data_IF_219110419547
#
_entry.id   IF_219110419547
#
_cell.length_a   1.000
_cell.length_b   1.000
_cell.length_c   1.000
_cell.angle_alpha   90.00
_cell.angle_beta   90.00
_cell.angle_gamma   90.00
#
_symmetry.space_group_name_H-M   'P 1'
#
loop_
_entity.id
_entity.type
_entity.pdbx_description
1 polymer ?
#
# COMPACT_ATOMS: atom_id res chain seq x y z
N UNK A 1 -2.77 9.82 60.76
CA UNK A 1 -3.20 8.72 60.43
C UNK A 1 -3.61 8.84 58.78
N UNK A 2 -3.37 7.73 58.12
CA UNK A 2 -3.13 7.83 56.58
C UNK A 2 -5.20 8.02 55.92
N UNK A 3 -4.85 8.24 54.58
CA UNK A 3 -5.91 8.55 54.18
C UNK A 3 -6.75 7.30 52.98
N UNK A 4 -7.69 7.20 53.04
CA UNK A 4 -8.92 5.78 52.98
C UNK A 4 -8.40 5.90 51.39
N UNK A 5 -7.99 4.56 50.69
CA UNK A 5 -7.66 4.10 49.50
C UNK A 5 -9.33 3.80 48.72
N UNK A 6 -9.26 4.32 47.14
CA UNK A 6 -10.32 3.86 46.38
C UNK A 6 -10.65 2.51 46.11
N UNK A 7 -11.90 1.83 46.17
CA UNK A 7 -12.02 -0.06 45.92
C UNK A 7 -12.06 0.86 44.31
N UNK A 8 -11.13 0.06 43.53
CA UNK A 8 -11.36 -0.15 42.15
C UNK A 8 -11.68 -1.56 41.72
N UNK A 9 -13.07 -1.75 41.54
CA UNK A 9 -13.26 -3.34 40.97
C UNK A 9 -12.91 -3.88 39.70
N UNK A 10 -12.06 -4.56 39.56
CA UNK A 10 -11.65 -5.60 38.37
C UNK A 10 -12.53 -6.76 38.20
N UNK A 11 -12.70 -6.26 36.75
CA UNK A 11 -14.05 -7.14 36.37
C UNK A 11 -13.20 -8.66 35.83
N UNK A 12 -12.97 -9.59 36.24
CA UNK A 12 -12.42 -10.73 36.13
C UNK A 12 -12.84 -11.61 35.45
N UNK A 13 -12.00 -11.95 34.11
CA UNK A 13 -12.60 -12.31 32.82
C UNK A 13 -12.86 -13.81 33.35
N UNK A 14 -14.16 -14.49 32.88
CA UNK A 14 -14.74 -15.86 33.03
C UNK A 14 -13.99 -16.99 33.21
N UNK A 15 -12.89 -17.39 32.02
CA UNK A 15 -11.98 -17.85 32.26
C UNK A 15 -11.13 -18.47 33.72
N UNK A 16 -10.89 -17.21 34.71
CA UNK A 16 -10.26 -18.02 36.13
C UNK A 16 -11.13 -18.00 37.44
N UNK A 17 -12.36 -18.18 36.81
CA UNK A 17 -13.44 -18.20 37.74
C UNK A 17 -13.09 -20.09 38.29
N UNK A 18 -12.56 -20.54 37.40
CA UNK A 18 -12.10 -22.37 37.17
C UNK A 18 -11.29 -22.59 37.87
N UNK A 19 -9.65 -22.02 38.55
CA UNK A 19 -8.90 -22.47 38.92
C UNK A 19 -8.64 -21.98 40.53
N UNK A 20 -9.79 -21.15 40.95
CA UNK A 20 -10.06 -21.39 43.02
C UNK A 20 -10.73 -22.23 43.40
N UNK A 21 -11.60 -23.08 42.61
CA UNK A 21 -12.47 -23.89 43.75
C UNK A 21 -11.71 -25.13 44.16
N UNK A 22 -10.97 -25.10 45.15
CA UNK A 22 -10.42 -26.10 45.83
C UNK A 22 -9.27 -25.54 46.55
N UNK A 23 -8.72 -24.64 47.17
CA UNK A 23 -7.65 -24.86 47.76
C UNK A 23 -7.58 -24.01 48.97
N UNK A 24 -7.70 -24.64 50.34
CA UNK A 24 -7.26 -23.69 51.49
C UNK A 24 -6.09 -22.82 51.59
N UNK A 25 -6.64 -21.48 52.20
CA UNK A 25 -5.83 -20.23 52.48
C UNK A 25 -4.95 -20.85 53.38
N UNK A 26 -3.58 -21.10 53.14
CA UNK A 26 -2.70 -20.98 53.72
C UNK A 26 -1.17 -21.44 53.42
N UNK A 27 -0.60 -20.06 53.15
CA UNK A 27 0.90 -19.67 52.27
C UNK A 27 0.78 -20.17 51.16
N UNK A 28 0.46 -19.41 50.28
CA UNK A 28 0.91 -19.11 48.98
C UNK A 28 1.48 -17.49 48.74
N UNK A 29 2.89 -17.22 48.59
CA UNK A 29 3.47 -15.83 48.59
C UNK A 29 3.42 -16.43 47.07
N UNK A 30 2.10 -15.88 46.28
CA UNK A 30 2.36 -15.83 44.84
C UNK A 30 3.16 -14.55 44.59
N UNK A 31 4.11 -14.65 43.65
CA UNK A 31 4.94 -13.53 43.36
C UNK A 31 4.12 -13.19 41.83
N UNK A 32 3.42 -12.04 41.90
CA UNK A 32 2.66 -11.64 41.14
C UNK A 32 3.51 -10.97 40.27
N UNK A 33 4.50 -11.64 39.21
CA UNK A 33 5.34 -10.76 38.64
C UNK A 33 4.46 -9.88 37.52
N UNK A 34 4.45 -8.47 37.24
CA UNK A 34 3.55 -7.83 36.26
C UNK A 34 3.78 -8.35 34.91
N UNK A 35 2.87 -9.10 34.39
CA UNK A 35 2.48 -9.30 33.15
C UNK A 35 3.41 -8.30 32.09
N UNK A 36 4.27 -7.98 31.42
CA UNK A 36 4.47 -7.36 30.75
C UNK A 36 2.84 -6.62 29.66
N UNK A 37 2.55 -5.34 30.56
CA UNK A 37 1.62 -4.44 29.39
C UNK A 37 2.67 -4.18 27.98
N UNK A 38 1.97 -5.19 27.41
CA UNK A 38 1.77 -4.83 26.05
C UNK A 38 1.22 -3.37 25.49
N UNK A 39 2.07 -2.22 25.95
CA UNK A 39 1.23 -1.31 25.91
C UNK A 39 1.56 -1.14 23.79
N UNK A 40 0.04 -1.77 23.44
CA UNK A 40 0.44 -1.85 21.82
C UNK A 40 0.96 -1.06 20.86
N UNK A 41 1.75 -0.84 20.38
CA UNK A 41 2.44 0.20 19.79
C UNK A 41 1.52 0.22 18.66
N UNK A 42 0.80 1.83 18.79
CA UNK A 42 -0.19 2.33 17.80
C UNK A 42 0.70 1.82 16.50
N UNK A 43 -0.10 0.86 15.67
CA UNK A 43 0.43 0.66 14.55
C UNK A 43 0.33 2.01 12.95
N UNK A 44 1.41 2.78 12.91
CA UNK A 44 1.10 3.65 12.14
C UNK A 44 1.43 3.29 10.70
N UNK A 45 0.55 4.12 10.00
CA UNK A 45 0.66 3.87 8.30
C UNK A 45 1.82 3.79 7.70
N UNK A 46 2.30 5.48 7.87
CA UNK A 46 3.18 5.71 7.41
C UNK A 46 4.92 5.17 8.25
N UNK A 47 5.69 4.64 7.99
CA UNK A 47 6.95 4.10 8.73
C UNK A 47 7.86 4.37 8.00
N UNK A 48 8.64 4.59 8.91
CA UNK A 48 9.98 4.59 8.51
C UNK A 48 11.29 3.08 8.17
N UNK A 49 12.03 3.49 7.08
CA UNK A 49 12.77 2.39 7.22
C UNK A 49 14.13 2.43 7.81
N UNK A 50 14.71 1.14 7.62
CA UNK A 50 16.15 1.65 8.18
C UNK A 50 17.12 2.38 8.02
N UNK A 51 17.33 2.85 6.77
CA UNK A 51 18.07 3.82 6.57
C UNK A 51 17.62 5.10 7.18
N UNK A 52 16.44 5.52 7.27
CA UNK A 52 16.30 6.62 8.33
C UNK A 52 15.30 6.91 7.57
N UNK A 53 14.44 6.90 6.15
CA UNK A 53 13.99 7.48 5.32
C UNK A 53 12.54 7.39 6.03
N UNK A 54 11.60 8.45 6.04
CA UNK A 54 10.30 8.54 5.73
C UNK A 54 9.15 8.89 4.88
N UNK A 55 8.07 8.59 4.50
CA UNK A 55 7.09 8.94 3.66
C UNK A 55 6.97 10.22 3.43
N UNK A 56 7.01 11.13 2.39
CA UNK A 56 6.14 12.36 2.07
C UNK A 56 5.16 12.79 1.28
N UNK A 57 4.49 12.44 2.05
CA UNK A 57 2.75 12.18 1.99
C UNK A 57 1.65 13.92 1.37
N UNK A 58 1.58 13.92 0.54
CA UNK A 58 0.66 15.43 0.22
C UNK A 58 -0.72 14.95 1.38
N UNK A 59 -0.95 16.22 1.74
CA UNK A 59 -2.37 16.83 2.78
C UNK A 59 -3.25 16.41 2.11
N UNK A 60 -3.61 16.54 0.54
CA UNK A 60 -5.05 16.42 -0.86
C UNK A 60 -4.60 15.06 -1.18
N UNK A 61 -3.55 14.13 -0.41
CA UNK A 61 -4.13 12.39 -0.89
C UNK A 61 -4.68 12.21 0.60
N UNK A 62 -5.40 10.51 -0.25
CA UNK A 62 -5.77 9.81 0.82
C UNK A 62 -5.56 8.18 1.30
N UNK A 63 -5.07 8.51 2.39
CA UNK A 63 -4.15 6.53 2.59
C UNK A 63 -5.27 6.34 3.35
N UNK A 64 -5.73 5.02 2.97
CA UNK A 64 -6.73 4.19 3.76
C UNK A 64 -5.44 3.64 5.37
N UNK A 65 -6.15 3.63 6.40
CA UNK A 65 -6.07 3.44 7.96
C UNK A 65 -5.09 2.09 7.89
N UNK A 66 -5.41 1.06 6.56
CA UNK A 66 -5.14 -0.14 7.00
C UNK A 66 -3.95 -0.79 6.28
N UNK A 67 -3.14 1.04 5.11
CA UNK A 67 -2.23 0.96 4.30
C UNK A 67 -0.97 0.78 4.72
N UNK A 68 0.31 -0.03 4.30
CA UNK A 68 1.76 0.37 4.83
C UNK A 68 2.60 1.63 3.63
N UNK A 69 2.91 2.31 4.19
CA UNK A 69 3.58 3.21 3.64
C UNK A 69 5.33 2.99 4.30
N UNK A 70 6.02 2.69 3.69
CA UNK A 70 7.28 2.44 4.32
C UNK A 70 8.50 3.01 3.44
N UNK A 71 9.73 4.11 4.19
CA UNK A 71 10.60 4.66 4.02
C UNK A 71 10.92 5.43 2.72
N UNK A 72 11.50 5.53 1.62
CA UNK A 72 11.65 6.61 0.79
C UNK A 72 10.54 6.96 -0.43
N UNK A 73 9.11 7.08 0.27
CA UNK A 73 8.03 7.63 -0.98
C UNK A 73 7.73 8.79 -0.98
N UNK A 74 6.99 9.01 -1.94
CA UNK A 74 6.51 10.48 -2.08
C UNK A 74 5.03 10.22 -2.70
N UNK A 75 4.05 10.61 -2.44
CA UNK A 75 2.67 10.85 -2.60
C UNK A 75 2.02 12.07 -2.84
N UNK A 76 1.54 12.16 -4.23
CA UNK A 76 1.43 13.82 -4.69
C UNK A 76 0.12 13.89 -4.46
N UNK A 77 -0.29 15.03 -4.53
CA UNK A 77 -1.95 15.45 -4.40
C UNK A 77 -3.11 14.39 -5.08
N UNK A 78 -4.18 14.63 -4.60
CA UNK A 78 -5.52 13.85 -5.01
C UNK A 78 -4.89 12.35 -4.83
N UNK A 79 -4.11 11.49 -4.54
CA UNK A 79 -3.82 10.00 -5.01
C UNK A 79 -4.85 9.52 -3.74
N UNK A 80 -5.27 8.64 -4.54
CA UNK A 80 -6.17 7.51 -3.48
C UNK A 80 -4.80 6.44 -2.95
N UNK A 81 -5.09 6.11 -2.46
CA UNK A 81 -3.99 4.66 -1.54
C UNK A 81 -5.13 3.50 -0.65
N UNK A 82 -5.62 2.47 -1.14
CA UNK A 82 -6.70 1.60 -0.75
C UNK A 82 -6.78 0.62 0.37
N UNK A 83 -7.32 0.01 1.12
CA UNK A 83 -7.18 -0.98 2.00
C UNK A 83 -5.90 -1.97 1.57
N UNK A 84 -5.25 -2.39 2.80
CA UNK A 84 -4.48 -3.36 2.79
C UNK A 84 -3.31 -3.20 1.36
N UNK A 85 -3.42 -1.70 0.85
CA UNK A 85 -1.98 -1.72 0.66
C UNK A 85 -0.14 -1.57 0.67
N UNK A 86 0.33 -2.13 0.11
CA UNK A 86 1.50 -1.84 0.73
C UNK A 86 2.67 -1.30 -0.46
N UNK A 87 3.48 -0.04 0.31
CA UNK A 87 4.23 0.71 -0.71
C UNK A 87 5.49 0.50 -0.08
N UNK A 88 6.75 0.15 -0.04
CA UNK A 88 8.14 0.02 0.37
C UNK A 88 9.02 0.22 -0.58
N UNK A 89 9.66 1.66 -0.11
CA UNK A 89 10.96 1.54 -0.35
C UNK A 89 11.99 1.72 0.94
N UNK A 90 12.27 0.29 0.88
CA UNK A 90 13.39 -0.03 2.12
C UNK A 90 14.93 -1.05 1.45
N UNK A 91 15.16 -1.46 0.56
CA UNK A 91 15.78 -1.93 0.34
C UNK A 91 16.97 -0.75 -0.85
N UNK A 92 18.25 -1.29 -0.14
CA UNK A 92 19.80 -0.36 -0.81
C UNK A 92 20.32 -1.03 -1.98
N UNK A 93 20.74 0.31 -2.50
CA UNK A 93 21.31 -0.91 -4.04
C UNK A 93 22.92 -1.12 -3.36
N UNK A 94 24.13 -1.69 -4.02
CA UNK A 94 25.51 -2.12 -3.97
C UNK A 94 25.96 -0.85 -3.03
N UNK A 95 26.05 0.91 -3.38
CA UNK A 95 26.58 1.76 -2.68
C UNK A 95 25.66 1.92 -1.15
N UNK A 96 24.75 1.17 -0.61
CA UNK A 96 24.31 1.86 0.33
C UNK A 96 23.05 2.99 -0.12
N UNK A 97 22.71 3.31 -1.17
CA UNK A 97 21.93 4.01 -1.64
C UNK A 97 20.44 3.72 -1.82
N UNK A 98 19.30 4.61 -1.86
CA UNK A 98 18.12 4.28 -2.57
C UNK A 98 17.12 5.37 -3.58
N UNK A 99 16.78 4.76 -4.03
CA UNK A 99 16.02 5.93 -5.46
C UNK A 99 14.18 5.90 -4.87
N UNK A 100 13.77 7.19 -4.67
CA UNK A 100 12.03 7.02 -4.04
C UNK A 100 11.31 6.35 -5.23
N UNK A 101 10.14 6.20 -4.29
CA UNK A 101 9.32 5.45 -4.90
C UNK A 101 8.17 6.80 -5.20
N UNK A 102 7.91 6.97 -6.08
CA UNK A 102 6.81 8.46 -6.66
C UNK A 102 5.79 7.65 -6.95
N UNK A 103 4.51 8.55 -6.70
CA UNK A 103 3.15 8.47 -7.22
C UNK A 103 2.76 10.06 -7.48
N UNK A 104 2.70 10.22 -8.84
CA UNK A 104 2.10 11.31 -8.83
C UNK A 104 0.61 11.30 -9.02
N UNK A 105 -0.08 13.08 -9.40
CA UNK A 105 -1.11 13.48 -8.48
C UNK A 105 -2.30 12.58 -9.88
N UNK A 106 -3.56 12.48 -8.65
CA UNK A 106 -4.72 12.07 -9.14
C UNK A 106 -4.36 10.52 -9.56
N UNK A 107 -3.50 9.71 -9.33
CA UNK A 107 -3.55 8.37 -9.46
C UNK A 107 -4.11 7.86 -8.47
N UNK A 108 -4.32 6.26 -8.48
CA UNK A 108 -4.90 5.38 -7.23
C UNK A 108 -4.12 4.23 -7.50
N UNK A 109 -3.86 4.39 -6.14
CA UNK A 109 -3.36 2.81 -5.87
C UNK A 109 -4.39 1.56 -4.93
N UNK A 110 -4.92 1.14 -5.86
CA UNK A 110 -6.17 0.33 -5.07
C UNK A 110 -5.80 -0.74 -4.17
N UNK A 111 -7.08 -1.60 -3.19
CA UNK A 111 -6.67 -2.52 -2.68
C UNK A 111 -5.95 -4.06 -2.73
N UNK A 112 -5.06 -3.90 -2.00
CA UNK A 112 -4.16 -4.99 -1.95
C UNK A 112 -2.63 -4.67 -2.61
N UNK A 113 -2.74 -3.83 -3.67
CA UNK A 113 -1.77 -3.38 -4.47
C UNK A 113 -0.51 -3.46 -3.57
N UNK A 114 0.71 -4.19 -4.33
CA UNK A 114 2.21 -4.33 -3.22
C UNK A 114 2.93 -2.85 -4.71
N UNK A 115 3.60 -2.13 -4.11
CA UNK A 115 4.87 -1.60 -4.64
C UNK A 115 6.11 -1.60 -3.86
N UNK A 116 7.19 -1.96 -4.49
CA UNK A 116 8.38 -2.88 -4.01
C UNK A 116 9.50 -2.04 -5.13
N UNK A 117 10.60 -2.13 -4.94
CA UNK A 117 11.48 -2.07 -5.54
C UNK A 117 12.68 -2.86 -5.18
N UNK A 118 13.74 -3.68 -6.00
CA UNK A 118 14.88 -4.51 -6.37
C UNK A 118 16.12 -3.48 -5.99
N UNK A 119 16.64 -3.84 -4.96
CA UNK A 119 18.25 -3.06 -4.79
C UNK A 119 18.28 -1.68 -4.95
N UNK A 120 17.08 -0.69 -4.54
CA UNK A 120 17.26 0.52 -4.44
C UNK A 120 16.96 1.19 -5.26
N UNK A 121 16.21 0.18 -6.55
CA UNK A 121 15.64 0.90 -8.02
C UNK A 121 14.62 1.63 -7.67
N UNK A 122 14.90 2.53 -8.38
CA UNK A 122 12.92 3.94 -8.88
C UNK A 122 12.16 3.01 -8.91
N UNK A 123 10.94 3.45 -8.48
CA UNK A 123 9.66 3.21 -8.91
C UNK A 123 8.86 4.37 -9.13
N UNK A 124 8.33 4.95 -10.45
CA UNK A 124 7.37 6.31 -11.07
C UNK A 124 6.15 5.89 -11.10
N UNK A 125 4.88 6.45 -10.36
CA UNK A 125 3.79 5.83 -11.20
C UNK A 125 3.24 7.35 -11.37
N UNK A 126 3.11 7.60 -12.62
CA UNK A 126 2.80 9.27 -13.61
C UNK A 126 1.33 9.21 -12.93
N UNK A 127 0.96 10.45 -13.20
CA UNK A 127 -0.28 11.28 -13.05
C UNK A 127 -1.85 10.46 -13.77
N UNK A 128 -3.03 10.43 -12.99
CA UNK A 128 -3.81 9.55 -13.52
C UNK A 128 -4.22 8.45 -13.78
N UNK A 129 -3.11 8.14 -13.21
CA UNK A 129 -2.73 6.21 -13.32
C UNK A 129 -3.36 5.57 -12.13
N UNK A 130 -4.00 4.60 -12.82
CA UNK A 130 -4.75 3.54 -11.90
C UNK A 130 -4.47 2.05 -12.01
N UNK A 131 -3.68 1.85 -10.69
CA UNK A 131 -2.95 0.55 -10.51
C UNK A 131 -3.86 -0.23 -9.18
N UNK A 132 -4.97 -0.86 -10.33
CA UNK A 132 -6.00 -1.70 -9.79
C UNK A 132 -5.57 -3.05 -8.81
N UNK A 133 -6.14 -3.21 -8.14
CA UNK A 133 -6.98 -4.09 -7.46
C UNK A 133 -5.78 -5.60 -7.15
N UNK A 134 -4.50 -5.23 -6.33
CA UNK A 134 -3.80 -6.76 -5.96
C UNK A 134 -2.77 -6.79 -6.86
N UNK A 135 -2.44 -5.82 -7.82
CA UNK A 135 -1.29 -5.74 -9.28
C UNK A 135 -0.14 -5.53 -7.99
N UNK A 136 1.12 -6.05 -8.61
CA UNK A 136 2.60 -5.58 -8.26
C UNK A 136 2.87 -4.75 -9.10
N UNK A 137 3.77 -3.82 -8.56
CA UNK A 137 4.79 -2.86 -9.48
C UNK A 137 6.25 -3.31 -8.47
N UNK A 138 7.30 -4.08 -9.29
CA UNK A 138 8.62 -4.05 -8.45
C UNK A 138 9.40 -3.57 -9.84
N UNK A 139 10.50 -2.72 -9.20
CA UNK A 139 11.28 -1.94 -9.00
C UNK A 139 12.36 -2.39 -10.24
N UNK A 140 13.22 -2.08 -11.11
CA UNK A 140 13.31 -0.61 -11.91
C UNK A 140 11.57 -0.62 -12.54
N UNK A 141 10.85 0.07 -12.50
CA UNK A 141 9.67 0.22 -13.25
C UNK A 141 9.61 1.91 -13.40
N UNK A 142 8.70 2.34 -14.82
CA UNK A 142 8.64 3.60 -14.77
C UNK A 142 7.02 3.58 -15.11
N UNK A 143 5.90 3.89 -14.99
CA UNK A 143 4.61 3.80 -15.36
C UNK A 143 4.12 5.34 -15.62
N UNK A 144 3.99 5.39 -17.28
CA UNK A 144 3.71 7.26 -17.68
C UNK A 144 2.04 7.66 -16.87
N UNK A 145 1.58 8.89 -17.52
CA UNK A 145 0.67 9.34 -17.15
C UNK A 145 -0.14 8.62 -17.93
N UNK A 146 -1.78 8.52 -17.49
CA UNK A 146 -2.58 7.84 -17.96
C UNK A 146 -2.85 6.51 -18.10
N UNK A 147 -2.20 5.36 -17.44
CA UNK A 147 -2.19 4.23 -17.67
C UNK A 147 -3.03 3.17 -17.08
N UNK A 148 -3.48 2.48 -17.56
CA UNK A 148 -4.42 1.33 -16.51
C UNK A 148 -3.32 -0.09 -16.35
N UNK A 149 -3.47 -0.60 -15.33
CA UNK A 149 -2.57 -1.67 -14.65
C UNK A 149 -3.84 -2.46 -14.04
N UNK A 150 -4.56 -3.12 -14.77
CA UNK A 150 -5.44 -3.88 -14.09
C UNK A 150 -4.80 -5.24 -13.40
N UNK A 151 -6.30 -5.28 -12.34
CA UNK A 151 -6.51 -6.29 -11.45
C UNK A 151 -5.73 -7.95 -11.16
N UNK A 152 -4.53 -7.96 -10.43
CA UNK A 152 -3.71 -9.29 -10.21
C UNK A 152 -2.34 -9.27 -11.10
N UNK A 153 -2.37 -7.96 -12.10
CA UNK A 153 -1.55 -7.81 -12.99
C UNK A 153 -0.10 -7.54 -12.10
N UNK A 154 1.34 -7.76 -13.25
CA UNK A 154 2.87 -8.03 -12.78
C UNK A 154 3.38 -7.20 -13.17
N UNK A 155 3.88 -6.28 -12.93
CA UNK A 155 4.74 -5.55 -13.56
C UNK A 155 6.20 -5.65 -12.85
N UNK A 156 7.49 -5.89 -13.47
CA UNK A 156 8.39 -5.81 -13.24
C UNK A 156 9.38 -5.61 -14.53
N UNK A 157 10.80 -4.42 -13.80
CA UNK A 157 11.89 -4.14 -14.88
C UNK A 157 11.24 -3.44 -16.10
N UNK A 158 10.21 -3.09 -15.91
CA UNK A 158 9.41 -2.23 -17.38
C UNK A 158 9.23 -1.00 -17.32
N UNK A 159 9.21 -0.30 -18.56
CA UNK A 159 8.40 1.02 -18.69
C UNK A 159 7.09 1.27 -19.73
N UNK A 160 5.99 1.54 -19.04
CA UNK A 160 4.49 1.58 -19.38
C UNK A 160 4.60 2.83 -19.61
N UNK A 161 4.29 3.48 -21.35
CA UNK A 161 4.43 4.46 -21.89
C UNK A 161 2.83 4.95 -21.66
N UNK A 162 2.85 6.64 -22.12
CA UNK A 162 1.14 7.00 -21.74
C UNK A 162 0.11 6.17 -22.33
N UNK A 163 -1.15 6.39 -21.80
CA UNK A 163 -2.33 5.67 -22.34
C UNK A 163 -2.42 4.33 -22.43
N UNK A 164 -1.31 3.40 -22.33
CA UNK A 164 -1.71 1.95 -22.33
C UNK A 164 -2.42 1.47 -20.88
N UNK A 165 -3.33 0.23 -22.03
CA UNK A 165 -4.10 -0.41 -20.85
C UNK A 165 -3.84 -1.86 -21.06
N UNK A 166 -3.34 -2.08 -19.53
CA UNK A 166 -2.96 -3.80 -19.13
C UNK A 166 -3.85 -4.32 -18.43
N UNK A 167 -4.61 -5.59 -19.05
CA UNK A 167 -6.08 -6.13 -18.74
C UNK A 167 -5.38 -7.25 -17.82
N UNK A 168 -6.52 -7.82 -17.21
CA UNK A 168 -6.20 -8.14 -15.80
C UNK A 168 -5.36 -9.57 -15.97
N UNK A 169 -4.62 -9.67 -14.43
CA UNK A 169 -3.58 -11.25 -14.62
C UNK A 169 -2.27 -11.30 -15.91
N UNK A 170 -1.93 -10.13 -15.91
CA UNK A 170 -1.61 -10.01 -17.01
C UNK A 170 0.07 -9.82 -16.60
N UNK A 171 1.34 -10.23 -17.13
CA UNK A 171 2.64 -10.15 -16.57
C UNK A 171 2.65 -9.16 -17.73
N UNK A 172 3.68 -8.37 -17.27
CA UNK A 172 4.98 -7.38 -18.04
C UNK A 172 6.62 -7.31 -17.62
N UNK A 173 7.06 -7.71 -18.29
CA UNK A 173 8.55 -8.17 -17.80
C UNK A 173 9.26 -7.72 -18.42
N UNK A 174 10.73 -6.80 -18.38
CA UNK A 174 11.82 -6.45 -18.63
C UNK A 174 11.14 -5.26 -20.20
N UNK A 175 10.18 -5.00 -20.34
CA UNK A 175 9.80 -4.26 -21.61
C UNK A 175 9.59 -3.13 -21.62
N UNK A 176 9.76 -2.18 -22.65
CA UNK A 176 9.14 -0.77 -22.81
C UNK A 176 7.92 -1.32 -23.55
N UNK A 177 6.48 -0.77 -23.17
CA UNK A 177 5.09 -0.88 -23.75
C UNK A 177 4.96 0.77 -24.73
N UNK A 178 5.06 0.91 -26.13
CA UNK A 178 4.54 1.70 -26.72
C UNK A 178 3.26 2.08 -26.15
N UNK A 179 3.56 3.92 -26.25
CA UNK A 179 2.21 4.24 -26.29
C UNK A 179 0.48 3.71 -26.51
N UNK A 180 -0.39 3.89 -25.77
CA UNK A 180 -1.54 3.17 -26.53
C UNK A 180 -1.31 1.77 -26.68
N UNK A 181 -0.55 1.11 -25.88
CA UNK A 181 -0.69 -0.32 -26.13
C UNK A 181 -1.84 -0.76 -25.28
N UNK A 182 -2.79 -1.80 -26.12
CA UNK A 182 -3.71 -2.52 -25.21
C UNK A 182 -2.98 -3.83 -24.70
N UNK A 183 -2.71 -4.35 -23.78
CA UNK A 183 -2.30 -5.51 -23.21
C UNK A 183 -4.21 -6.48 -22.97
N UNK A 184 -4.32 -7.29 -23.63
CA UNK A 184 -5.22 -8.46 -23.14
C UNK A 184 -4.86 -9.45 -21.96
N UNK A 185 -6.24 -9.76 -21.30
CA UNK A 185 -5.84 -10.36 -19.70
C UNK A 185 -5.05 -11.62 -19.70
N UNK A 186 -4.34 -12.17 -18.86
CA UNK A 186 -3.14 -13.19 -18.81
C UNK A 186 -2.41 -13.60 -19.92
N UNK A 187 -2.12 -12.24 -20.56
CA UNK A 187 -0.83 -12.10 -21.41
C UNK A 187 0.42 -12.13 -20.76
N UNK A 188 1.61 -12.41 -21.49
CA UNK A 188 2.84 -12.98 -20.59
C UNK A 188 3.64 -11.96 -22.01
N UNK A 189 4.12 -10.48 -21.09
CA UNK A 189 4.66 -9.85 -22.75
C UNK A 189 6.14 -9.60 -21.43
N UNK A 190 7.26 -9.43 -23.00
CA UNK A 190 8.87 -8.73 -22.34
C UNK A 190 9.21 -8.97 -23.39
N UNK A 191 11.02 -9.39 -23.38
CA UNK A 191 11.76 -8.93 -24.39
C UNK A 191 11.73 -9.32 -25.79
N UNK A 192 11.31 -10.39 -25.75
CA UNK A 192 11.01 -11.54 -26.87
C UNK A 192 9.63 -11.06 -27.30
N UNK A 193 8.80 -10.58 -27.26
CA UNK A 193 7.48 -10.51 -26.97
C UNK A 193 7.44 -9.40 -28.89
N UNK A 194 6.46 -10.06 -29.18
CA UNK A 194 6.26 -9.09 -30.93
C UNK A 194 5.05 -8.20 -30.30
N UNK A 195 5.83 -6.73 -30.21
CA UNK A 195 4.76 -5.76 -30.09
C UNK A 195 4.55 -5.25 -30.44
N UNK A 196 4.44 -5.15 -31.95
CA UNK A 196 3.58 -4.98 -33.22
C UNK A 196 2.40 -5.81 -33.12
N UNK A 197 2.27 -6.88 -32.76
CA UNK A 197 1.27 -7.70 -32.83
C UNK A 197 -0.24 -7.38 -31.84
N UNK A 198 0.24 -6.57 -30.64
CA UNK A 198 -0.64 -6.16 -29.88
C UNK A 198 -1.13 -4.97 -30.42
N UNK A 199 -2.99 -4.71 -29.98
CA UNK A 199 -3.61 -3.71 -30.32
C UNK A 199 -3.65 -2.55 -29.91
N UNK A 200 -3.27 -1.20 -30.73
CA UNK A 200 -3.75 -0.11 -29.82
C UNK A 200 -5.19 -0.16 -29.07
N UNK A 201 -5.15 0.62 -27.75
CA UNK A 201 -5.94 1.16 -26.83
C UNK A 201 -7.24 1.74 -27.98
N UNK A 202 -8.34 0.96 -27.40
CA UNK A 202 -9.86 1.59 -28.08
C UNK A 202 -10.29 2.51 -27.49
N UNK A 203 -11.62 3.47 -27.96
CA UNK A 203 -12.03 4.52 -27.26
C UNK A 203 -12.47 4.12 -25.94
N UNK A 204 -13.21 3.13 -25.78
CA UNK A 204 -13.93 2.58 -24.46
C UNK A 204 -12.80 2.55 -23.66
N UNK A 205 -11.92 1.31 -23.86
CA UNK A 205 -11.05 1.20 -23.19
C UNK A 205 -10.27 2.43 -22.61
N UNK A 206 -9.97 3.65 -23.12
CA UNK A 206 -9.66 4.82 -22.99
C UNK A 206 -10.60 5.16 -21.88
N UNK A 207 -11.67 5.34 -22.13
CA UNK A 207 -12.89 6.17 -21.74
C UNK A 207 -12.68 5.65 -20.09
N UNK A 208 -12.80 4.47 -20.03
CA UNK A 208 -12.92 3.38 -18.61
C UNK A 208 -11.53 4.01 -17.93
N UNK A 209 -10.19 4.30 -18.41
CA UNK A 209 -9.48 4.08 -17.87
C UNK A 209 -9.33 5.45 -16.97
N UNK A 210 -10.14 6.72 -17.74
CA UNK A 210 -10.23 7.94 -17.09
C UNK A 210 -11.40 8.08 -16.17
N UNK A 211 -12.36 7.09 -16.26
CA UNK A 211 -13.48 7.09 -15.78
C UNK A 211 -12.69 6.50 -13.79
N UNK A 212 -11.97 5.66 -14.19
CA UNK A 212 -11.70 5.59 -12.66
C UNK A 212 -10.56 5.99 -12.23
N UNK A 213 -10.08 6.68 -12.81
CA UNK A 213 -8.95 7.84 -12.39
C UNK A 213 -10.16 8.68 -11.43
N UNK A 214 -10.95 9.22 -12.59
CA UNK A 214 -11.56 10.45 -12.39
C UNK A 214 -12.72 9.86 -11.05
N UNK A 215 -12.68 8.83 -10.72
CA UNK A 215 -13.50 8.04 -9.41
C UNK A 215 -13.30 7.92 -8.60
N UNK A 216 -11.75 7.86 -8.33
CA UNK A 216 -11.06 7.84 -7.64
C UNK A 216 -10.51 9.11 -7.08
N UNK A 217 -10.20 10.08 -7.71
CA UNK A 217 -10.11 11.34 -6.99
C UNK A 217 -11.67 11.70 -6.49
N UNK A 218 -12.55 11.58 -7.01
CA UNK A 218 -13.87 11.88 -5.79
C UNK A 218 -13.98 10.80 -4.24
N UNK A 219 -13.50 9.79 -4.56
CA UNK A 219 -13.53 8.95 -3.09
C UNK A 219 -12.06 9.31 -2.40
N UNK A 220 -11.01 9.92 -2.72
CA UNK A 220 -10.34 11.35 -1.86
C UNK A 220 -11.01 12.07 -0.74
N UNK A 221 -11.74 12.85 -2.12
CA UNK A 221 -12.48 14.04 -1.71
C UNK A 221 -14.21 13.71 -0.37
N UNK A 222 -14.35 12.85 -0.56
CA UNK A 222 -15.23 11.52 -0.02
C UNK A 222 -14.89 11.71 1.45
N UNK A 223 -13.60 10.55 1.70
CA UNK A 223 -12.84 10.57 2.56
C UNK A 223 -12.71 11.36 3.39
N UNK A 224 -11.90 12.45 2.55
CA UNK A 224 -11.11 13.53 3.12
C UNK A 224 -12.22 14.29 4.07
N UNK A 225 -13.35 14.02 3.70
CA UNK A 225 -14.78 15.26 4.44
C UNK A 225 -15.09 13.99 5.66
N UNK A 226 -14.94 13.19 5.39
CA UNK A 226 -14.91 12.03 6.54
C UNK A 226 -14.23 11.88 7.96
N UNK A 227 -12.93 12.42 7.17
CA UNK A 227 -11.49 12.59 8.43
C UNK A 227 -12.05 13.60 9.66
N UNK A 228 -12.40 14.38 8.87
CA UNK A 228 -12.97 15.67 9.48
C UNK A 228 -14.08 15.73 10.48
N UNK A 229 -14.91 14.71 10.21
CA UNK A 229 -15.97 14.38 10.54
C UNK A 229 -15.98 14.04 12.59
N UNK A 230 -14.57 13.35 12.30
CA UNK A 230 -13.79 12.89 14.29
C UNK A 230 -12.97 13.02 14.29
#
# INVERSE_FOLDING_TARGET
MLPVGSITFFVVHPFVKHLISGLSIRKACILIMPLPVFTGKEVKMLRKNPSGHTPVVSTKAYIDPTAVICGRVIIHDYVYVGPYAVIRADELNADGDMDPIIIHSHSNIQDGVVIHSKSGAPVTIGSGTSIAHRAIVHGPCQVDERVFIGFNSVLFNCHIQTGCVIRYNAVVDGVTLPENTYIPSTERVGPDSDLKSYSRVDPASLQFSEEVASTNVKLVEGYQKLRNEF
#
